data_IF_063443797338
#
_entry.id   IF_063443797338
#
_cell.length_a   1.000
_cell.length_b   1.000
_cell.length_c   1.000
_cell.angle_alpha   90.00
_cell.angle_beta   90.00
_cell.angle_gamma   90.00
#
_symmetry.space_group_name_H-M   'P 1'
#
loop_
_entity.id
_entity.type
_entity.pdbx_description
1 polymer ?
#
# COMPACT_ATOMS: atom_id res chain seq x y z
N UNK A 1 -18.95 1.83 -18.22
CA UNK A 1 -18.64 1.75 -17.27
C UNK A 1 -18.10 0.47 -17.40
N UNK A 2 -16.77 0.38 -16.73
CA UNK A 2 -15.81 -1.39 -16.80
C UNK A 2 -16.54 -2.16 -15.56
N UNK A 3 -16.82 -3.44 -15.63
CA UNK A 3 -17.06 -3.99 -15.05
C UNK A 3 -16.15 -4.89 -14.15
N UNK A 4 -15.76 -5.47 -12.89
CA UNK A 4 -15.12 -6.29 -12.34
C UNK A 4 -15.68 -7.91 -12.39
N UNK A 5 -15.05 -8.56 -13.14
CA UNK A 5 -15.75 -9.68 -13.59
C UNK A 5 -15.79 -10.63 -12.50
N UNK A 6 -17.07 -11.55 -12.12
CA UNK A 6 -16.60 -12.20 -11.03
C UNK A 6 -15.54 -13.71 -10.76
N UNK A 7 -15.33 -13.81 -12.04
CA UNK A 7 -14.21 -15.02 -11.86
C UNK A 7 -12.50 -14.28 -11.36
N UNK A 8 -12.99 -12.81 -11.55
CA UNK A 8 -11.59 -11.96 -11.17
C UNK A 8 -11.52 -11.98 -9.42
N UNK A 9 -12.98 -11.41 -8.94
CA UNK A 9 -13.24 -11.16 -8.14
C UNK A 9 -13.01 -12.56 -6.98
N UNK A 10 -13.45 -13.91 -7.53
CA UNK A 10 -12.69 -14.62 -7.10
C UNK A 10 -11.47 -14.92 -6.89
N UNK A 11 -10.51 -15.15 -8.00
CA UNK A 11 -9.22 -15.32 -8.14
C UNK A 11 -8.24 -14.53 -7.14
N UNK A 12 -8.44 -12.72 -7.24
CA UNK A 12 -8.02 -12.35 -6.43
C UNK A 12 -8.40 -12.81 -4.95
N UNK A 13 -9.63 -12.85 -4.28
CA UNK A 13 -9.87 -13.41 -2.99
C UNK A 13 -9.40 -14.70 -2.44
N UNK A 14 -9.08 -15.34 -3.74
CA UNK A 14 -7.94 -16.76 -2.72
C UNK A 14 -6.54 -16.04 -2.88
N UNK A 15 -6.19 -15.31 -3.94
CA UNK A 15 -4.75 -14.36 -3.89
C UNK A 15 -4.61 -14.07 -2.51
N UNK A 16 -5.98 -13.46 -1.71
CA UNK A 16 -5.44 -12.54 -0.50
C UNK A 16 -5.42 -13.77 0.47
N UNK A 17 -6.33 -14.68 0.62
CA UNK A 17 -6.41 -15.65 1.80
C UNK A 17 -5.14 -16.34 1.65
N UNK A 18 -4.30 -16.59 0.45
CA UNK A 18 -2.86 -17.76 0.58
C UNK A 18 -2.09 -16.46 1.25
N UNK A 19 -1.92 -15.43 0.98
CA UNK A 19 -1.31 -14.07 1.31
C UNK A 19 -1.58 -14.02 2.82
N UNK A 20 -2.50 -13.82 3.56
CA UNK A 20 -3.09 -13.85 4.89
C UNK A 20 -2.44 -14.92 5.37
N UNK A 21 -2.91 -16.16 5.14
CA UNK A 21 -2.30 -17.50 5.66
C UNK A 21 -0.75 -17.09 5.28
N UNK A 22 -0.02 -17.36 4.85
CA UNK A 22 1.32 -17.71 4.60
C UNK A 22 2.40 -16.19 5.27
N UNK A 23 2.04 -14.81 5.35
CA UNK A 23 2.51 -13.64 6.05
C UNK A 23 2.29 -13.76 7.67
N UNK A 24 0.71 -13.81 7.55
CA UNK A 24 0.55 -14.26 9.36
C UNK A 24 1.42 -15.32 10.02
N UNK A 25 1.62 -16.15 9.24
CA UNK A 25 2.82 -17.07 9.95
C UNK A 25 3.99 -17.02 10.12
N UNK A 26 4.22 -16.06 8.83
CA UNK A 26 6.04 -16.06 8.71
C UNK A 26 6.44 -14.34 9.62
N UNK A 27 5.06 -13.91 9.79
CA UNK A 27 5.54 -11.85 10.55
C UNK A 27 4.91 -11.89 11.03
N UNK A 28 3.44 -12.07 11.75
CA UNK A 28 2.63 -12.34 12.25
C UNK A 28 1.54 -11.30 12.06
N UNK A 29 0.56 -11.19 12.83
CA UNK A 29 -0.87 -10.55 12.55
C UNK A 29 -0.24 -8.55 12.31
N UNK A 30 0.41 -8.42 13.03
CA UNK A 30 1.01 -6.52 12.72
C UNK A 30 1.06 -6.54 11.62
N UNK A 31 1.97 -7.40 10.66
CA UNK A 31 2.48 -6.89 9.44
C UNK A 31 1.55 -6.12 8.71
N UNK A 32 0.33 -6.98 8.62
CA UNK A 32 -0.95 -6.44 7.50
C UNK A 32 -1.39 -4.96 7.81
N UNK A 33 -0.20 -4.17 9.30
CA UNK A 33 -0.26 -2.99 8.56
C UNK A 33 0.13 -1.89 8.10
N UNK A 34 1.06 -2.79 6.96
CA UNK A 34 1.34 -1.73 5.99
C UNK A 34 0.64 -1.66 4.93
N UNK A 35 0.51 -0.18 4.57
CA UNK A 35 -0.31 0.42 4.12
C UNK A 35 -0.48 -0.49 2.57
N UNK A 36 0.52 -1.17 2.08
CA UNK A 36 0.66 -1.91 0.49
C UNK A 36 -0.61 -3.33 0.85
N UNK A 37 -0.88 -3.82 2.14
CA UNK A 37 -1.29 -5.37 2.67
C UNK A 37 -2.39 -4.80 2.99
N UNK A 38 -3.21 -3.47 3.24
CA UNK A 38 -4.17 -2.66 3.85
C UNK A 38 -4.72 -2.78 2.89
N UNK A 39 -4.74 -2.08 1.30
CA UNK A 39 -4.95 -2.11 0.10
C UNK A 39 -5.19 -3.60 -0.63
N UNK A 40 -4.40 -4.11 -0.55
CA UNK A 40 -4.11 -5.69 -1.21
C UNK A 40 -5.58 -6.58 -0.78
N UNK A 41 -5.33 -6.55 0.58
CA UNK A 41 -6.34 -7.64 1.30
C UNK A 41 -7.74 -6.44 1.53
N UNK A 42 -7.77 -5.19 1.25
CA UNK A 42 -8.96 -4.47 1.03
C UNK A 42 -10.14 -3.75 -0.32
N UNK A 43 -9.28 -4.48 -1.14
CA UNK A 43 -9.50 -4.77 -2.62
C UNK A 43 -9.71 -5.45 -2.69
N UNK A 44 -10.27 -6.34 -2.03
CA UNK A 44 -10.97 -7.92 -2.02
C UNK A 44 -12.52 -7.63 -1.63
N UNK A 45 -12.52 -6.98 -0.66
CA UNK A 45 -14.01 -6.41 0.13
C UNK A 45 -14.70 -5.10 -0.90
N UNK A 46 -13.84 -4.56 -1.68
CA UNK A 46 -14.11 -3.41 -2.35
C UNK A 46 -15.10 -3.64 -3.30
N UNK A 47 -14.19 -4.67 -3.95
CA UNK A 47 -14.53 -5.54 -5.53
C UNK A 47 -16.19 -6.38 -5.01
N UNK A 48 -16.17 -7.07 -3.80
CA UNK A 48 -17.08 -7.78 -3.31
C UNK A 48 -18.88 -6.67 -3.51
N UNK A 49 -18.61 -5.54 -2.58
CA UNK A 49 -19.25 -4.43 -2.50
C UNK A 49 -19.48 -3.12 -3.45
N UNK A 50 -18.93 -3.57 -4.55
CA UNK A 50 -18.72 -2.39 -5.40
C UNK A 50 -18.94 -1.45 -5.09
N UNK A 51 -17.87 -0.82 -3.72
CA UNK A 51 -17.75 0.56 -3.18
C UNK A 51 -16.98 1.28 -3.98
N UNK A 52 -17.20 2.88 -3.92
CA UNK A 52 -16.32 3.60 -4.81
C UNK A 52 -15.76 4.27 -3.78
N UNK A 53 -15.80 4.25 -2.38
CA UNK A 53 -15.52 5.14 -1.14
C UNK A 53 -13.97 3.83 -1.24
N UNK A 54 -15.08 2.34 -0.65
CA UNK A 54 -13.24 2.03 -0.63
C UNK A 54 -12.45 1.84 -1.79
N UNK A 55 -12.70 2.02 -2.97
CA UNK A 55 -12.03 1.98 -4.50
C UNK A 55 -10.97 3.06 -4.32
N UNK A 56 -11.96 4.65 -3.61
CA UNK A 56 -10.96 5.97 -3.80
C UNK A 56 -10.07 5.68 -2.88
N UNK A 57 -10.51 5.02 -1.41
CA UNK A 57 -9.50 5.35 -0.32
C UNK A 57 -8.45 4.51 -0.45
N UNK A 58 -8.31 2.91 -0.71
CA UNK A 58 -7.43 2.36 -0.81
C UNK A 58 -6.33 2.97 -1.94
N UNK A 59 -6.68 3.30 -3.54
CA UNK A 59 -6.37 3.96 -4.71
C UNK A 59 -5.35 5.70 -3.81
N UNK A 60 -6.16 6.32 -3.49
CA UNK A 60 -5.43 7.26 -2.89
C UNK A 60 -4.51 7.12 -1.69
N UNK A 61 -4.84 6.32 -0.77
CA UNK A 61 -3.99 5.54 0.03
C UNK A 61 -2.42 5.38 -0.58
N UNK A 62 -2.36 4.83 -1.65
CA UNK A 62 -0.96 3.51 -1.81
C UNK A 62 -0.64 3.73 -3.55
N UNK A 63 -1.75 4.35 -4.31
CA UNK A 63 -1.07 4.62 -5.76
C UNK A 63 0.32 4.94 -5.57
N UNK A 64 0.38 6.10 -5.22
CA UNK A 64 1.92 6.44 -5.59
C UNK A 64 3.58 5.87 -4.95
N UNK A 65 3.02 5.28 -3.72
CA UNK A 65 4.29 4.19 -2.89
C UNK A 65 3.74 2.84 -3.74
N UNK A 66 3.20 2.72 -4.70
CA UNK A 66 2.82 1.00 -5.19
C UNK A 66 4.00 1.59 -6.59
N UNK A 67 3.41 2.77 -7.09
CA UNK A 67 3.82 2.93 -8.56
C UNK A 67 5.66 3.38 -8.29
N UNK A 68 5.86 3.69 -7.00
CA UNK A 68 7.19 3.97 -6.87
C UNK A 68 8.25 2.75 -6.41
N UNK A 69 7.03 1.54 -5.95
CA UNK A 69 7.92 0.51 -5.20
C UNK A 69 8.84 0.17 -6.65
N UNK A 70 7.68 -0.10 -7.75
CA UNK A 70 7.66 -1.10 -9.22
C UNK A 70 8.67 -0.42 -9.88
N UNK A 71 8.56 0.82 -9.40
CA UNK A 71 10.06 1.90 -10.36
C UNK A 71 11.23 1.14 -9.51
N UNK A 72 11.71 1.41 -8.10
CA UNK A 72 12.41 0.55 -7.19
C UNK A 72 12.72 -0.86 -7.85
N UNK A 73 11.48 -1.41 -8.29
CA UNK A 73 11.81 -3.08 -8.35
C UNK A 73 12.79 -3.10 -9.96
N UNK A 74 11.77 -2.63 -10.38
CA UNK A 74 12.39 -2.89 -12.36
C UNK A 74 13.95 -2.09 -12.57
N UNK A 75 14.15 -1.00 -11.98
CA UNK A 75 15.70 0.07 -11.68
C UNK A 75 16.27 -1.42 -11.08
N UNK A 76 15.80 -1.71 -9.43
CA UNK A 76 17.27 -2.84 -9.27
C UNK A 76 17.50 -4.31 -10.08
N UNK A 77 16.29 -4.28 -10.76
CA UNK A 77 16.90 -5.73 -11.76
C UNK A 77 17.54 -5.16 -12.70
N UNK A 78 17.35 -4.32 -13.21
CA UNK A 78 18.21 -3.76 -14.33
C UNK A 78 19.98 -3.63 -14.24
N UNK A 79 19.78 -2.28 -12.75
CA UNK A 79 21.00 -1.54 -12.71
C UNK A 79 21.79 -2.69 -11.42
N UNK A 80 21.07 -3.69 -11.20
CA UNK A 80 21.91 -4.22 -9.95
C UNK A 80 22.24 -3.51 -9.15
N UNK A 81 21.80 -2.29 -8.52
CA UNK A 81 22.41 -1.39 -7.69
C UNK A 81 21.29 -0.74 -6.87
N UNK A 82 21.31 -0.93 -5.79
CA UNK A 82 20.20 -0.33 -4.63
C UNK A 82 19.89 1.34 -4.86
N UNK A 83 18.68 1.71 -5.01
CA UNK A 83 17.87 2.94 -5.75
C UNK A 83 17.73 3.38 -4.44
N UNK A 84 16.46 3.34 -4.11
CA UNK A 84 15.60 4.14 -2.48
C UNK A 84 15.66 2.83 -1.37
N UNK A 85 15.84 1.56 -1.84
CA UNK A 85 15.43 0.67 -0.72
C UNK A 85 14.24 0.07 -0.44
N UNK A 86 12.63 0.53 -1.14
CA UNK A 86 12.34 0.38 -1.05
C UNK A 86 11.64 -1.02 -0.98
N UNK A 87 12.74 -2.01 -2.41
CA UNK A 87 12.93 -3.10 -2.89
C UNK A 87 13.57 -3.77 -1.71
N UNK A 88 14.53 -3.59 -0.77
CA UNK A 88 15.04 -4.04 -0.49
C UNK A 88 15.04 -5.37 0.00
N UNK A 89 14.07 -5.52 0.65
CA UNK A 89 13.61 -7.22 1.34
C UNK A 89 13.46 -8.14 -0.02
N UNK A 90 13.25 -7.68 -1.32
CA UNK A 90 13.06 -8.22 -2.43
C UNK A 90 14.21 -9.04 -2.81
N UNK A 91 15.44 -8.68 -2.39
CA UNK A 91 16.80 -9.01 -3.47
C UNK A 91 18.06 -9.74 -1.80
N UNK A 92 17.02 -9.98 -0.86
CA UNK A 92 17.68 -10.27 0.58
C UNK A 92 17.49 -11.95 0.46
N UNK A 93 19.00 -12.23 0.04
CA UNK A 93 19.26 -13.97 -0.08
C UNK A 93 18.55 -14.45 1.70
N UNK A 94 18.31 -14.44 2.34
CA UNK A 94 17.92 -15.00 3.78
C UNK A 94 16.17 -15.07 3.71
N UNK A 95 15.68 -14.80 2.81
CA UNK A 95 14.45 -14.74 2.41
C UNK A 95 13.86 -15.39 1.22
N UNK A 96 13.63 -16.82 1.36
CA UNK A 96 13.44 -17.53 0.29
C UNK A 96 12.79 -17.35 -0.77
N UNK A 97 13.51 -17.75 -2.17
CA UNK A 97 12.78 -16.67 -3.16
C UNK A 97 11.06 -16.58 -3.47
N UNK A 98 10.62 -18.43 -3.09
CA UNK A 98 8.98 -18.36 -3.20
C UNK A 98 8.19 -17.51 -2.38
N UNK A 99 8.94 -16.94 -1.35
CA UNK A 99 8.29 -15.91 0.00
C UNK A 99 8.77 -14.81 -0.50
N UNK A 100 9.70 -13.86 -1.43
CA UNK A 100 9.71 -12.72 -1.83
C UNK A 100 8.60 -12.70 -2.99
N UNK A 101 8.08 -14.08 -3.83
CA UNK A 101 7.38 -13.84 -5.07
C UNK A 101 6.28 -13.77 -4.63
N UNK A 102 5.66 -13.97 -3.26
CA UNK A 102 4.06 -13.82 -2.61
C UNK A 102 4.30 -12.19 -2.38
N UNK A 103 5.41 -11.56 -2.57
CA UNK A 103 5.20 -10.30 -1.84
C UNK A 103 4.93 -9.23 -3.48
N UNK A 104 5.25 -10.05 -4.64
CA UNK A 104 4.95 -9.33 -6.37
C UNK A 104 3.90 -8.84 -6.04
N UNK A 105 2.69 -9.41 -5.17
CA UNK A 105 1.13 -8.92 -5.40
C UNK A 105 1.23 -7.07 -5.96
N UNK A 106 2.48 -6.43 -5.16
CA UNK A 106 2.84 -4.98 -5.58
C UNK A 106 2.58 -4.51 -6.65
N UNK A 107 2.69 -5.43 -7.77
CA UNK A 107 2.93 -5.28 -9.31
C UNK A 107 1.99 -5.43 -10.11
N UNK A 108 0.59 -5.93 -9.75
CA UNK A 108 -0.65 -5.91 -10.30
C UNK A 108 -1.14 -4.70 -9.77
N UNK A 109 -1.06 -4.59 -8.57
CA UNK A 109 -1.56 -4.09 -7.28
C UNK A 109 -2.50 -2.39 -7.71
N UNK A 110 -1.59 -1.75 -8.01
CA UNK A 110 -2.04 -0.35 -8.54
C UNK A 110 -2.57 -0.19 -10.10
N UNK A 111 -2.55 -1.20 -10.59
CA UNK A 111 -3.42 -1.30 -11.95
C UNK A 111 -4.78 -1.52 -11.46
N UNK A 112 -4.89 -2.82 -10.23
CA UNK A 112 -6.02 -3.23 -10.02
C UNK A 112 -7.25 -2.17 -9.03
N UNK A 113 -6.42 -1.41 -8.47
CA UNK A 113 -6.95 -0.36 -7.64
C UNK A 113 -7.52 1.37 -9.07
N UNK A 114 -6.78 1.28 -9.73
CA UNK A 114 -7.36 2.12 -10.97
C UNK A 114 -8.38 1.45 -11.23
N UNK A 115 -8.35 0.09 -12.09
CA UNK A 115 -9.57 -0.43 -12.61
C UNK A 115 -11.19 -0.46 -11.66
N UNK A 116 -10.95 -0.42 -9.92
CA UNK A 116 -11.55 -0.30 -9.20
C UNK A 116 -12.37 1.11 -9.33
N UNK A 117 -11.25 1.72 -9.50
CA UNK A 117 -11.84 3.64 -9.47
C UNK A 117 -12.90 3.71 -10.97
N UNK A 118 -12.12 3.08 -12.06
CA UNK A 118 -12.40 3.34 -13.02
C UNK A 118 -13.99 2.81 -13.02
N UNK A 119 -14.08 1.23 -12.50
CA UNK A 119 -15.54 0.69 -12.41
C UNK A 119 -16.16 1.55 -11.60
N UNK A 120 -15.72 1.85 -10.88
CA UNK A 120 -17.49 2.03 -9.15
C UNK A 120 -17.34 3.56 -9.16
N UNK A 121 -16.16 4.41 -9.73
CA UNK A 121 -15.90 6.01 -9.50
C UNK A 121 -15.34 6.56 -8.31
N UNK A 122 -14.69 7.78 -8.15
CA UNK A 122 -13.75 8.64 -7.51
C UNK A 122 -14.96 9.71 -6.65
N UNK A 123 -15.21 8.98 -4.80
CA UNK A 123 -16.27 10.33 -4.86
C UNK A 123 -14.95 11.33 -4.00
N UNK A 124 -15.18 12.44 -3.73
CA UNK A 124 -14.43 13.73 -3.66
C UNK A 124 -13.97 12.98 -1.90
N UNK A 125 -14.87 12.35 -0.88
CA UNK A 125 -14.49 12.19 0.20
C UNK A 125 -13.60 11.24 0.71
N UNK A 126 -13.15 10.27 -0.68
CA UNK A 126 -12.10 9.22 -0.63
C UNK A 126 -10.80 10.36 0.15
N UNK A 127 -10.39 11.61 -0.04
CA UNK A 127 -9.20 12.12 0.62
C UNK A 127 -9.26 12.58 2.44
N UNK A 128 -10.87 13.21 2.55
CA UNK A 128 -11.10 12.86 3.97
C UNK A 128 -10.55 11.55 4.79
N UNK A 129 -11.19 10.53 3.92
CA UNK A 129 -11.45 9.01 4.98
C UNK A 129 -9.88 8.78 4.74
N UNK A 130 -9.31 9.09 4.07
CA UNK A 130 -7.64 8.60 3.71
C UNK A 130 -7.22 9.15 4.22
N UNK A 131 -6.89 10.75 5.13
CA UNK A 131 -6.46 11.39 5.66
C UNK A 131 -6.83 10.73 7.01
N UNK A 132 -7.81 10.41 7.63
CA UNK A 132 -8.34 9.92 9.10
C UNK A 132 -7.39 8.46 8.96
N UNK A 133 -7.67 7.59 7.69
CA UNK A 133 -7.75 6.18 8.04
C UNK A 133 -6.00 6.00 8.56
N UNK A 134 -5.46 7.15 7.19
CA UNK A 134 -3.92 7.08 6.90
C UNK A 134 -3.12 7.32 8.36
N UNK A 135 -3.92 8.58 9.59
CA UNK A 135 -3.51 8.71 10.39
C UNK A 135 -3.27 7.53 11.44
N UNK A 136 -4.61 6.98 11.65
CA UNK A 136 -4.84 5.73 12.43
C UNK A 136 -3.47 4.81 12.08
N UNK A 137 -3.96 4.40 11.07
CA UNK A 137 -2.97 3.25 10.41
C UNK A 137 -1.70 3.63 10.60
N UNK A 138 -1.16 4.75 10.97
CA UNK A 138 0.72 5.18 11.40
C UNK A 138 0.46 4.89 12.81
N UNK A 139 -0.32 5.32 13.45
CA UNK A 139 -0.52 4.94 14.93
C UNK A 139 -0.28 3.56 15.42
N UNK A 140 -1.45 2.93 14.72
CA UNK A 140 -1.11 1.79 14.83
C UNK A 140 0.06 0.78 14.09
N UNK A 141 0.70 1.24 13.23
CA UNK A 141 2.16 0.90 13.08
C UNK A 141 3.38 1.18 13.98
N UNK A 142 2.89 2.28 14.56
CA UNK A 142 4.02 2.66 15.68
C UNK A 142 3.83 1.73 16.98
N UNK A 143 2.65 1.74 17.40
CA UNK A 143 2.02 1.01 18.69
C UNK A 143 2.90 -0.59 18.55
N UNK A 144 2.32 -1.10 17.34
CA UNK A 144 2.44 -2.23 17.35
C UNK A 144 4.08 -3.00 16.22
N UNK A 145 4.52 -2.26 15.64
CA UNK A 145 6.13 -2.03 15.34
C UNK A 145 6.74 -2.37 16.54
N UNK A 146 8.08 -3.04 15.46
CA UNK A 146 9.26 -2.95 16.63
C UNK A 146 9.80 -2.07 15.52
N UNK A 147 11.73 -1.46 15.84
CA UNK A 147 12.51 -0.41 14.98
C UNK A 147 13.30 -1.75 14.10
N UNK A 148 12.90 -3.22 14.42
CA UNK A 148 13.21 -4.13 13.48
C UNK A 148 12.61 -4.64 12.32
N UNK A 149 11.48 -4.06 12.44
CA UNK A 149 10.26 -4.36 11.37
C UNK A 149 10.13 -3.28 10.70
N UNK A 150 10.28 -1.79 11.39
CA UNK A 150 10.02 -0.53 10.65
C UNK A 150 8.67 -0.20 9.89
N UNK A 151 7.16 -0.96 10.32
CA UNK A 151 6.24 -0.74 9.31
C UNK A 151 5.79 0.42 9.17
N UNK A 152 5.32 0.21 7.87
CA UNK A 152 5.60 1.85 7.03
C UNK A 152 6.59 3.27 7.41
N UNK A 153 7.18 2.68 8.20
CA UNK A 153 9.02 3.38 8.23
C UNK A 153 8.63 4.42 9.45
N UNK A 154 8.08 3.93 10.28
CA UNK A 154 7.26 4.83 11.69
C UNK A 154 8.42 4.97 12.64
N UNK A 155 10.34 4.24 12.22
CA UNK A 155 10.82 4.87 12.80
C UNK A 155 12.14 5.31 11.72
N UNK A 156 11.91 5.66 10.87
CA UNK A 156 12.51 6.32 10.07
C UNK A 156 12.98 5.82 8.37
N UNK A 157 13.07 6.45 7.28
CA UNK A 157 13.18 5.55 5.90
C UNK A 157 14.18 4.56 5.61
N UNK A 158 14.12 3.64 5.46
CA UNK A 158 14.87 2.43 4.99
C UNK A 158 15.48 2.22 6.66
N UNK A 159 15.81 2.56 7.49
CA UNK A 159 16.69 2.63 8.56
C UNK A 159 16.07 2.97 9.80
N UNK A 160 16.32 2.39 11.00
CA UNK A 160 15.80 3.87 12.32
C UNK A 160 16.52 4.90 12.17
N UNK A 161 15.89 6.12 12.42
CA UNK A 161 16.38 7.35 12.62
C UNK A 161 16.71 7.42 14.27
N UNK A 162 17.31 8.31 14.54
CA UNK A 162 17.92 9.04 15.83
C UNK A 162 17.97 10.74 16.22
N UNK A 163 17.92 11.46 15.19
CA UNK A 163 18.03 12.78 15.18
C UNK A 163 16.63 12.89 15.63
N UNK A 164 15.50 12.55 15.41
CA UNK A 164 14.63 13.10 16.14
C UNK A 164 13.69 12.50 17.19
N UNK A 165 13.12 13.02 17.97
CA UNK A 165 12.39 12.63 18.91
C UNK A 165 11.08 11.78 18.15
N UNK A 166 10.93 10.36 18.55
CA UNK A 166 9.62 9.55 17.63
C UNK A 166 8.64 10.31 17.62
N UNK A 167 7.51 10.81 18.53
CA UNK A 167 6.61 11.35 18.07
C UNK A 167 6.77 12.66 16.60
N UNK A 168 7.78 12.85 17.44
CA UNK A 168 8.07 14.63 16.16
C UNK A 168 8.19 13.77 15.15
N UNK A 169 9.19 12.69 14.81
CA UNK A 169 9.05 12.29 13.64
C UNK A 169 7.72 11.46 12.53
N UNK A 170 6.90 10.81 14.08
CA UNK A 170 5.92 10.12 13.19
C UNK A 170 4.89 11.25 12.50
N UNK A 171 4.97 12.63 13.71
CA UNK A 171 4.22 13.98 13.38
C UNK A 171 4.43 14.81 11.78
N UNK A 172 5.68 14.39 11.68
CA UNK A 172 6.43 14.96 10.00
C UNK A 172 6.21 13.88 8.86
N UNK A 173 6.25 12.78 9.70
CA UNK A 173 6.20 11.37 8.75
C UNK A 173 4.61 11.58 8.05
N UNK A 174 3.54 11.91 8.89
CA UNK A 174 2.10 11.83 8.65
C UNK A 174 1.68 13.23 7.89
N UNK A 175 2.30 14.44 7.71
CA UNK A 175 2.23 15.59 7.43
C UNK A 175 2.40 15.37 5.90
N UNK A 176 3.88 14.71 6.05
CA UNK A 176 4.35 14.12 4.29
C UNK A 176 3.93 13.30 3.77
N UNK A 177 3.22 12.24 4.66
CA UNK A 177 2.33 11.05 3.76
C UNK A 177 0.93 11.97 3.02
N UNK A 178 0.64 13.04 4.01
CA UNK A 178 -0.64 14.06 3.56
C UNK A 178 -0.53 14.79 1.75
N UNK A 179 0.16 15.54 2.09
CA UNK A 179 1.40 16.62 1.29
C UNK A 179 1.95 16.31 0.30
N UNK A 180 2.53 14.84 0.09
CA UNK A 180 3.00 14.30 -1.00
C UNK A 180 2.87 13.23 -1.46
N UNK A 181 1.38 12.24 -0.68
CA UNK A 181 1.22 10.68 -1.18
C UNK A 181 -0.30 11.59 -1.49
N UNK A 182 -1.18 11.73 -0.30
CA UNK A 182 -2.50 11.28 -0.46
C UNK A 182 -3.19 12.61 -1.38
N UNK A 183 -2.77 13.56 -1.27
CA UNK A 183 -3.45 15.61 -1.80
C UNK A 183 -2.62 15.09 -3.15
N UNK A 184 -1.65 14.33 -3.77
CA UNK A 184 -1.47 14.27 -5.06
C UNK A 184 -2.10 13.04 -6.01
N UNK A 185 -2.46 12.17 -4.81
CA UNK A 185 -3.37 10.96 -5.67
C UNK A 185 -4.52 11.12 -5.69
N UNK A 186 -5.02 11.96 -4.75
CA UNK A 186 -6.27 12.75 -4.84
C UNK A 186 -6.73 13.31 -6.12
N UNK A 187 -5.32 14.00 -6.55
CA UNK A 187 -5.94 15.24 -7.34
C UNK A 187 -5.68 13.97 -9.13
N UNK A 188 -4.58 13.11 -8.88
CA UNK A 188 -4.49 12.87 -10.15
C UNK A 188 -5.51 11.49 -10.28
N UNK A 189 -6.48 11.13 -9.38
CA UNK A 189 -7.24 10.41 -9.54
C UNK A 189 -8.64 10.88 -9.69
N UNK A 190 -8.86 12.08 -8.94
CA UNK A 190 -10.20 12.69 -9.78
C UNK A 190 -9.99 13.84 -11.11
N UNK A 191 -8.79 13.74 -11.39
CA UNK A 191 -8.26 14.40 -12.95
C UNK A 191 -9.04 13.12 -13.78
N UNK A 192 -8.10 11.79 -13.57
CA UNK A 192 -8.79 10.60 -14.35
C UNK A 192 -9.78 10.15 -14.44
N UNK A 193 -10.31 10.52 -13.42
CA UNK A 193 -11.74 9.96 -12.77
C UNK A 193 -12.56 10.85 -12.50
N UNK A 194 -13.33 11.93 -13.18
CA UNK A 194 -13.95 12.62 -12.96
C UNK A 194 -15.42 12.19 -12.67
N UNK A 195 -15.97 12.87 -11.76
CA UNK A 195 -17.45 12.74 -11.34
C UNK A 195 -18.27 13.08 -12.36
N UNK A 196 -19.03 12.84 -13.10
CA UNK A 196 -19.73 13.34 -14.09
C UNK A 196 -20.91 14.21 -13.73
#
# INVERSE_FOLDING_TARGET
>A
MSVIPEWFKIVYTLAVLAFVVIYWRRYGPANFLWFSDIAFIGAAPAMWLESPLAAGVLACMVLLPEVLWNVDYVLRLILRRRITGLTEYMFDPTIPLWLRSVSLFHVPLPLVLLWLVAAYGYPAMSLAVTVAAGGLVLVLSFVFSSPGKNINWVYGLGRVQERLPRPLYLGLQYVGLVAFVFIPSHWLLGWLFPTG
#
